data_IF_543096951365
#
_entry.id   IF_543096951365
#
_cell.length_a   1.000
_cell.length_b   1.000
_cell.length_c   1.000
_cell.angle_alpha   90.00
_cell.angle_beta   90.00
_cell.angle_gamma   90.00
#
_symmetry.space_group_name_H-M   'P 1'
#
loop_
_entity.id
_entity.type
_entity.pdbx_description
1 polymer ?
#
# COMPACT_ATOMS: atom_id res chain seq x y z
N UNK A 1 -54.13 -1.53 7.47
CA UNK A 1 -52.75 -0.77 8.65
C UNK A 1 -51.93 -0.65 7.99
N UNK A 2 -52.14 1.26 8.37
CA UNK A 2 -50.88 1.88 7.58
C UNK A 2 -49.82 1.81 8.39
N UNK A 3 -48.60 2.04 7.69
CA UNK A 3 -47.21 1.51 7.61
C UNK A 3 -47.05 3.16 8.07
N UNK A 4 -45.66 3.00 8.96
CA UNK A 4 -45.30 4.39 9.60
C UNK A 4 -44.96 5.32 8.42
N UNK A 5 -44.94 6.56 8.41
CA UNK A 5 -44.49 7.87 7.24
C UNK A 5 -43.09 7.26 7.32
N UNK A 6 -42.57 6.89 6.12
CA UNK A 6 -41.70 6.83 5.62
C UNK A 6 -41.50 8.59 4.82
N UNK A 7 -40.65 9.21 5.74
CA UNK A 7 -40.07 10.42 5.45
C UNK A 7 -39.42 10.28 3.79
N UNK A 8 -40.23 10.99 2.46
CA UNK A 8 -39.74 10.94 1.44
C UNK A 8 -39.17 12.60 0.96
N UNK A 9 -39.21 13.56 2.02
CA UNK A 9 -38.90 15.08 1.32
C UNK A 9 -37.60 15.15 1.42
N UNK A 10 -36.73 14.67 1.76
CA UNK A 10 -35.18 14.48 1.33
C UNK A 10 -34.86 14.24 -0.27
N UNK A 11 -35.85 12.98 -0.70
CA UNK A 11 -35.59 12.50 -1.77
C UNK A 11 -36.07 13.50 -2.83
N UNK A 12 -37.54 13.83 -2.89
CA UNK A 12 -38.13 15.38 -3.75
C UNK A 12 -37.31 16.31 -3.65
N UNK A 13 -36.03 16.89 -2.74
CA UNK A 13 -35.17 17.77 -2.94
C UNK A 13 -33.66 17.08 -3.57
N UNK A 14 -33.74 15.70 -4.36
CA UNK A 14 -32.96 14.89 -4.62
C UNK A 14 -31.63 14.71 -4.11
N UNK A 15 -31.53 14.86 -2.55
CA UNK A 15 -30.56 14.39 -1.65
C UNK A 15 -30.94 12.68 -1.40
N UNK A 16 -29.84 12.04 -0.94
CA UNK A 16 -29.57 11.08 -0.31
C UNK A 16 -29.60 10.92 0.98
N UNK A 17 -30.24 9.58 1.71
CA UNK A 17 -30.39 9.33 2.97
C UNK A 17 -28.97 9.28 3.91
N UNK A 18 -28.75 9.69 4.77
CA UNK A 18 -27.34 9.46 5.58
C UNK A 18 -27.46 7.62 6.00
N UNK A 19 -26.07 7.32 5.82
CA UNK A 19 -26.04 5.53 6.11
C UNK A 19 -24.62 5.50 5.97
N UNK A 20 -24.24 4.13 6.10
CA UNK A 20 -23.64 3.44 5.81
C UNK A 20 -23.47 3.04 4.54
N UNK A 21 -22.49 2.67 3.40
CA UNK A 21 -22.53 2.84 1.93
C UNK A 21 -21.03 1.76 1.64
N UNK A 22 -20.92 1.20 0.75
CA UNK A 22 -20.27 0.92 0.22
C UNK A 22 -19.33 1.80 -0.94
N UNK A 23 -18.26 2.13 -0.83
CA UNK A 23 -17.55 3.46 -1.84
C UNK A 23 -16.07 3.20 -2.07
N UNK A 24 -15.89 3.49 -3.36
CA UNK A 24 -14.98 3.35 -3.78
C UNK A 24 -14.20 4.52 -3.82
N UNK A 25 -13.03 4.74 -3.02
CA UNK A 25 -12.07 6.06 -2.69
C UNK A 25 -11.28 6.36 -4.25
N UNK A 26 -11.37 7.07 -4.98
CA UNK A 26 -10.54 7.38 -6.29
C UNK A 26 -10.42 8.96 -5.86
N UNK A 27 -8.60 8.69 -5.40
CA UNK A 27 -7.77 10.16 -5.31
C UNK A 27 -6.85 10.51 -7.22
N UNK A 28 -7.36 11.67 -7.73
CA UNK A 28 -6.57 12.09 -8.94
C UNK A 28 -7.00 11.46 -10.21
N UNK A 29 -8.13 10.81 -10.45
CA UNK A 29 -8.41 10.04 -11.20
C UNK A 29 -8.52 8.24 -10.83
N UNK A 30 -7.61 7.84 -9.83
CA UNK A 30 -7.05 6.05 -9.80
C UNK A 30 -7.67 5.57 -8.39
N UNK A 31 -8.53 4.97 -7.98
CA UNK A 31 -8.93 4.01 -7.79
C UNK A 31 -8.04 3.64 -6.33
N UNK A 32 -7.54 4.02 -5.14
CA UNK A 32 -7.20 3.90 -3.96
C UNK A 32 -7.13 3.33 -2.55
N UNK A 33 -8.95 2.89 -2.78
CA UNK A 33 -9.95 1.81 -1.63
C UNK A 33 -10.91 1.62 -1.82
N UNK A 34 -11.32 0.43 -1.37
CA UNK A 34 -12.61 -0.05 -1.60
C UNK A 34 -13.11 -0.33 -0.33
N UNK A 35 -14.25 0.45 0.23
CA UNK A 35 -14.48 0.14 1.47
C UNK A 35 -15.90 0.79 2.08
N UNK A 36 -16.59 -0.04 3.07
CA UNK A 36 -18.09 0.63 4.10
C UNK A 36 -17.57 2.13 4.58
N UNK A 37 -17.88 2.77 4.19
CA UNK A 37 -17.85 4.14 4.61
C UNK A 37 -19.28 4.74 5.07
N UNK A 38 -19.18 5.62 6.52
CA UNK A 38 -20.49 6.36 7.11
C UNK A 38 -20.68 7.65 6.32
N UNK A 39 -21.83 8.12 6.22
CA UNK A 39 -22.04 9.67 5.70
C UNK A 39 -23.15 9.95 6.50
N UNK A 40 -22.80 11.55 6.87
CA UNK A 40 -23.90 12.81 7.75
C UNK A 40 -24.11 13.64 6.59
N UNK A 41 -25.63 13.96 6.59
CA UNK A 41 -26.10 15.10 6.14
C UNK A 41 -25.72 16.00 6.82
N UNK A 42 -25.03 17.03 6.01
CA UNK A 42 -24.62 18.53 5.86
C UNK A 42 -25.43 19.37 4.74
N UNK A 43 -25.56 20.37 4.92
CA UNK A 43 -25.71 21.99 4.00
C UNK A 43 -24.53 22.67 4.06
N UNK A 44 -24.35 22.40 2.32
CA UNK A 44 -23.86 24.02 1.71
C UNK A 44 -24.02 25.51 2.43
N UNK A 45 -23.23 26.82 1.83
CA UNK A 45 -23.99 27.96 2.22
C UNK A 45 -24.62 28.30 1.19
N UNK A 46 -25.38 27.37 0.33
CA UNK A 46 -26.70 27.76 -0.51
C UNK A 46 -27.86 27.29 0.40
N UNK A 47 -27.68 26.35 1.64
CA UNK A 47 -28.89 25.93 1.89
C UNK A 47 -29.30 24.22 1.48
N UNK A 48 -28.59 23.85 0.66
CA UNK A 48 -28.50 22.86 -0.09
C UNK A 48 -27.64 21.88 0.53
N UNK A 49 -28.13 20.28 0.66
CA UNK A 49 -28.58 18.95 1.48
C UNK A 49 -27.32 18.22 0.46
N UNK A 50 -26.31 17.73 1.46
CA UNK A 50 -25.37 16.82 0.84
C UNK A 50 -24.78 15.97 2.00
N UNK A 51 -24.46 14.76 1.32
CA UNK A 51 -23.35 13.58 2.08
C UNK A 51 -21.82 14.21 2.34
N UNK A 52 -21.83 14.16 3.67
CA UNK A 52 -20.13 14.64 3.61
C UNK A 52 -19.80 12.82 4.78
N UNK A 53 -18.65 12.58 4.59
CA UNK A 53 -18.25 11.44 5.08
C UNK A 53 -16.62 12.21 5.95
N UNK A 54 -16.16 11.22 6.71
CA UNK A 54 -14.69 11.22 7.59
C UNK A 54 -13.69 10.79 7.10
N UNK A 55 -13.11 11.55 6.39
CA UNK A 55 -11.33 11.02 6.39
C UNK A 55 -10.82 11.23 7.12
N UNK A 56 -10.07 9.77 7.78
CA UNK A 56 -9.15 9.88 9.08
C UNK A 56 -7.43 10.19 8.67
N UNK A 57 -6.75 10.42 9.34
CA UNK A 57 -5.57 10.46 9.52
C UNK A 57 -4.88 9.21 8.75
N UNK A 58 -5.21 8.25 9.29
CA UNK A 58 -4.58 7.12 8.44
C UNK A 58 -5.24 6.61 7.07
N UNK A 59 -6.39 6.99 6.95
CA UNK A 59 -7.00 6.30 5.07
C UNK A 59 -6.32 7.71 4.19
N UNK A 60 -6.15 9.16 5.06
CA UNK A 60 -5.27 10.08 4.08
C UNK A 60 -4.14 9.68 4.14
N UNK A 61 -3.03 9.37 4.68
CA UNK A 61 -1.96 8.95 4.94
C UNK A 61 -1.69 7.74 3.78
N UNK A 62 -2.54 6.71 4.14
CA UNK A 62 -2.67 5.58 3.01
C UNK A 62 -2.55 5.58 1.60
N UNK A 63 -3.14 6.64 1.37
CA UNK A 63 -3.86 7.36 -0.10
C UNK A 63 -2.46 8.43 -0.68
N UNK A 64 -1.28 8.42 0.40
CA UNK A 64 -0.35 9.14 -0.32
C UNK A 64 -0.48 10.56 0.33
N UNK A 65 -1.54 10.93 0.82
CA UNK A 65 -1.62 12.26 1.34
C UNK A 65 -0.40 12.98 2.47
N UNK A 66 0.27 13.55 2.07
CA UNK A 66 1.09 14.12 3.02
C UNK A 66 1.25 14.64 4.75
N UNK A 67 -0.18 14.12 5.43
CA UNK A 67 -0.85 14.98 6.24
C UNK A 67 0.26 15.20 7.64
N UNK A 68 1.61 15.01 7.53
CA UNK A 68 2.50 15.94 8.46
C UNK A 68 2.71 16.93 8.09
N UNK A 69 2.54 17.51 6.35
CA UNK A 69 3.09 18.65 6.32
C UNK A 69 2.03 19.86 6.46
N UNK A 70 0.76 19.35 6.71
CA UNK A 70 -0.34 19.80 6.99
C UNK A 70 -1.30 19.75 8.43
N UNK A 71 -0.62 19.89 9.46
CA UNK A 71 -0.94 19.49 11.19
C UNK A 71 -2.35 20.05 11.03
N UNK A 72 -2.87 21.18 10.62
CA UNK A 72 -4.53 21.77 10.87
C UNK A 72 -5.43 21.12 10.04
N UNK A 73 -5.17 19.99 9.19
CA UNK A 73 -5.84 18.88 8.66
C UNK A 73 -6.58 18.51 9.98
N UNK A 74 -6.37 17.90 11.45
CA UNK A 74 -7.24 17.48 11.76
C UNK A 74 -7.26 18.28 13.15
N UNK A 75 -8.46 18.76 13.06
CA UNK A 75 -8.44 19.13 14.97
C UNK A 75 -9.29 18.17 15.79
N UNK A 76 -8.18 17.85 16.64
CA UNK A 76 -9.12 17.33 18.05
C UNK A 76 -7.63 17.38 19.05
N UNK A 77 -8.67 17.55 20.09
CA UNK A 77 -7.98 17.42 21.76
C UNK A 77 -7.34 16.50 21.62
N UNK A 78 -5.72 16.49 22.29
CA UNK A 78 -4.74 15.91 22.39
C UNK A 78 -4.63 14.60 23.27
N UNK A 79 -5.60 13.36 22.70
CA UNK A 79 -6.19 12.07 22.79
C UNK A 79 -7.12 11.30 22.14
N UNK A 80 -7.45 11.78 21.06
CA UNK A 80 -8.73 11.00 20.30
C UNK A 80 -8.10 11.63 18.61
N UNK A 81 -6.92 11.93 18.09
CA UNK A 81 -6.33 12.25 17.06
C UNK A 81 -6.60 11.03 15.67
N UNK A 82 -6.67 10.13 15.90
CA UNK A 82 -6.75 8.96 15.28
C UNK A 82 -8.50 9.02 14.50
N UNK A 83 -9.71 9.88 15.27
CA UNK A 83 -10.62 9.57 14.91
C UNK A 83 -11.17 10.67 14.07
N UNK A 84 -10.07 11.66 14.22
CA UNK A 84 -10.40 12.93 13.87
C UNK A 84 -10.83 13.26 12.57
N UNK A 85 -11.68 13.74 11.96
CA UNK A 85 -12.28 13.90 10.24
C UNK A 85 -11.35 14.98 9.65
N UNK A 86 -11.02 14.82 8.55
CA UNK A 86 -9.89 15.80 7.94
C UNK A 86 -10.77 16.75 7.54
N UNK A 87 -10.42 17.87 7.81
CA UNK A 87 -10.84 19.65 7.10
C UNK A 87 -9.79 19.57 6.03
N UNK A 88 -10.05 19.12 4.98
CA UNK A 88 -9.73 19.11 3.81
C UNK A 88 -9.79 20.54 3.05
N UNK A 89 -10.42 21.07 3.06
CA UNK A 89 -10.44 22.62 2.80
C UNK A 89 -8.79 23.71 3.27
N UNK A 90 -7.93 22.76 4.41
CA UNK A 90 -6.78 23.37 4.61
C UNK A 90 -5.77 23.13 3.50
N UNK A 91 -6.01 22.57 2.53
CA UNK A 91 -5.28 22.01 1.55
C UNK A 91 -5.96 22.43 0.54
N UNK A 92 -5.06 23.95 -0.11
CA UNK A 92 -5.54 24.61 -1.37
C UNK A 92 -5.79 23.83 -2.41
N UNK A 93 -6.93 23.77 -3.17
CA UNK A 93 -7.29 23.35 -3.92
C UNK A 93 -7.93 21.88 -3.89
N UNK A 94 -7.81 21.32 -3.00
CA UNK A 94 -8.19 20.34 -2.63
C UNK A 94 -9.70 20.36 -2.57
N UNK A 95 -10.30 19.09 -3.01
CA UNK A 95 -11.73 19.11 -3.22
C UNK A 95 -12.32 17.53 -3.00
N UNK A 96 -13.57 17.32 -2.41
CA UNK A 96 -14.15 16.22 -1.76
C UNK A 96 -15.46 16.26 -2.80
N UNK A 97 -16.02 14.94 -3.29
CA UNK A 97 -16.92 14.76 -4.20
C UNK A 97 -17.46 13.10 -4.26
N UNK A 98 -18.52 13.39 -3.54
CA UNK A 98 -19.42 11.77 -3.61
C UNK A 98 -20.18 12.11 -4.21
N UNK A 99 -19.74 10.96 -5.66
CA UNK A 99 -21.07 10.38 -6.54
C UNK A 99 -21.93 9.15 -5.88
N UNK A 100 -23.26 9.67 -5.43
CA UNK A 100 -23.84 8.56 -4.80
C UNK A 100 -24.09 7.32 -5.85
N UNK A 101 -24.71 7.54 -6.73
CA UNK A 101 -25.14 6.81 -7.93
C UNK A 101 -23.84 5.83 -8.30
N UNK A 102 -22.74 6.13 -8.72
CA UNK A 102 -21.64 4.93 -8.88
C UNK A 102 -20.69 4.71 -7.38
N UNK A 103 -21.70 5.33 -6.51
CA UNK A 103 -20.74 4.72 -5.14
C UNK A 103 -19.52 5.10 -5.01
N UNK A 104 -19.00 6.37 -5.73
CA UNK A 104 -17.34 7.06 -5.51
C UNK A 104 -17.15 7.98 -4.90
N UNK A 105 -16.18 8.11 -3.63
CA UNK A 105 -15.65 9.20 -3.63
C UNK A 105 -14.95 9.63 -4.06
N UNK A 106 -14.86 11.20 -5.20
CA UNK A 106 -13.87 11.63 -6.05
C UNK A 106 -12.88 12.43 -4.88
N UNK A 107 -11.53 12.27 -5.21
CA UNK A 107 -10.68 13.20 -3.95
C UNK A 107 -10.00 13.67 -4.50
N UNK A 108 -10.18 15.08 -5.22
CA UNK A 108 -8.95 15.62 -6.29
C UNK A 108 -7.59 16.63 -4.98
N UNK A 109 -6.94 16.10 -5.44
CA UNK A 109 -5.49 16.57 -3.88
C UNK A 109 -4.24 16.76 -4.46
N UNK A 110 -3.75 18.61 -4.65
CA UNK A 110 -2.31 18.93 -5.82
C UNK A 110 -1.50 18.01 -5.16
N UNK A 111 -0.69 17.76 -6.35
CA UNK A 111 0.46 16.84 -6.46
C UNK A 111 1.57 17.55 -5.40
N UNK A 112 1.54 18.51 -4.79
CA UNK A 112 2.38 19.20 -3.88
C UNK A 112 2.16 18.46 -2.08
N UNK A 113 0.73 17.92 -2.17
CA UNK A 113 0.35 17.60 -1.43
C UNK A 113 0.53 16.04 -1.11
N UNK A 114 1.04 15.64 -2.06
CA UNK A 114 0.95 13.75 -2.29
C UNK A 114 2.15 13.35 -2.30
N UNK A 115 2.71 12.46 -1.51
CA UNK A 115 3.70 11.66 -1.64
C UNK A 115 4.13 11.01 -3.11
N UNK A 116 5.39 11.26 -3.27
CA UNK A 116 5.81 11.31 -4.40
C UNK A 116 5.35 9.57 -4.86
N UNK A 117 5.08 8.93 -6.43
CA UNK A 117 4.63 7.58 -6.39
C UNK A 117 6.48 6.90 -6.73
N UNK A 118 6.51 5.82 -5.33
CA UNK A 118 7.35 5.10 -5.38
C UNK A 118 7.40 4.15 -6.29
N UNK A 119 8.11 4.44 -8.08
CA UNK A 119 8.04 3.91 -8.67
C UNK A 119 9.38 2.88 -8.33
N UNK A 120 8.90 1.36 -8.87
CA UNK A 120 9.63 0.42 -8.98
C UNK A 120 9.55 -0.60 -7.58
N UNK A 121 9.08 0.06 -6.14
CA UNK A 121 9.51 -0.92 -4.59
C UNK A 121 7.95 -0.54 -4.83
N UNK A 122 8.19 -2.27 -4.22
CA UNK A 122 6.23 -2.46 -3.69
C UNK A 122 6.19 -1.67 -2.05
N UNK A 123 5.25 -1.39 -1.82
CA UNK A 123 5.12 -1.35 -0.41
C UNK A 123 5.31 -2.04 0.59
N UNK A 124 6.54 -1.57 1.76
CA UNK A 124 7.13 -2.20 2.79
C UNK A 124 5.71 -3.23 2.98
N UNK A 125 4.28 -2.79 3.75
CA UNK A 125 3.26 -3.68 3.95
C UNK A 125 3.14 -5.18 3.29
N UNK A 126 3.76 -4.83 2.04
CA UNK A 126 3.54 -6.61 1.14
C UNK A 126 4.49 -7.46 1.22
N UNK A 127 5.90 -6.82 1.61
CA UNK A 127 6.87 -7.31 1.77
C UNK A 127 7.02 -8.70 2.42
N UNK A 128 7.32 -9.93 1.84
CA UNK A 128 7.32 -11.12 2.19
C UNK A 128 8.75 -11.71 2.74
N UNK A 129 8.76 -12.45 3.88
CA UNK A 129 10.18 -12.50 4.48
C UNK A 129 10.29 -14.01 4.07
N UNK A 130 9.33 -14.71 3.14
CA UNK A 130 9.23 -15.80 2.57
C UNK A 130 9.45 -17.04 3.70
N UNK A 131 9.44 -18.22 3.05
CA UNK A 131 9.31 -19.33 3.94
C UNK A 131 10.36 -19.93 4.31
N UNK A 132 10.87 -20.45 5.86
CA UNK A 132 12.07 -21.10 6.74
C UNK A 132 12.10 -22.21 5.44
N UNK A 133 13.75 -22.25 4.88
CA UNK A 133 13.89 -23.04 3.85
C UNK A 133 15.52 -23.45 4.27
N UNK A 134 16.01 -24.88 3.84
CA UNK A 134 17.65 -24.78 3.50
C UNK A 134 17.98 -24.98 1.91
N UNK A 135 18.93 -24.80 1.52
CA UNK A 135 19.46 -24.42 0.51
C UNK A 135 20.64 -25.06 -0.14
N UNK A 136 21.17 -25.37 -0.62
CA UNK A 136 22.03 -26.14 -1.63
C UNK A 136 22.39 -26.05 -2.76
N UNK A 137 23.60 -25.38 -3.13
CA UNK A 137 23.97 -25.16 -4.41
C UNK A 137 25.40 -26.01 -4.74
N UNK A 138 25.63 -26.53 -5.67
CA UNK A 138 27.04 -27.25 -5.73
C UNK A 138 27.52 -27.45 -7.27
N UNK A 139 28.78 -26.98 -7.54
CA UNK A 139 29.67 -27.29 -8.53
C UNK A 139 30.46 -28.10 -8.35
N UNK A 140 30.34 -29.22 -9.04
CA UNK A 140 31.77 -30.21 -9.61
C UNK A 140 32.31 -29.76 -10.77
N UNK A 141 33.97 -29.52 -10.76
CA UNK A 141 34.94 -29.55 -12.07
C UNK A 141 35.81 -30.58 -12.15
N UNK A 142 36.16 -31.12 -12.83
CA UNK A 142 37.32 -31.63 -12.77
C UNK A 142 38.23 -31.70 -14.37
N UNK A 143 39.55 -31.69 -14.18
CA UNK A 143 40.45 -31.21 -15.34
C UNK A 143 41.90 -32.06 -15.40
N UNK A 144 42.44 -33.01 -16.50
CA UNK A 144 43.35 -33.53 -16.48
C UNK A 144 44.17 -33.04 -17.69
N UNK A 145 45.33 -33.19 -17.18
CA UNK A 145 46.58 -32.25 -18.52
C UNK A 145 47.78 -33.84 -18.30
N UNK A 146 48.18 -33.52 -19.82
CA UNK A 146 49.10 -34.42 -20.33
C UNK A 146 49.93 -34.38 -20.70
N UNK A 147 51.28 -33.64 -20.33
CA UNK A 147 52.65 -33.63 -20.97
C UNK A 147 52.93 -34.73 -21.45
N UNK A 148 53.61 -34.99 -22.49
CA UNK A 148 53.98 -36.02 -23.85
C UNK A 148 55.53 -35.63 -24.59
N UNK A 149 56.05 -34.49 -24.01
CA UNK A 149 57.68 -34.04 -24.10
C UNK A 149 58.39 -35.07 -23.16
N UNK A 150 59.88 -34.46 -23.02
CA UNK A 150 60.78 -35.01 -22.47
C UNK A 150 60.51 -34.64 -20.73
N UNK A 151 60.52 -35.96 -20.74
CA UNK A 151 59.77 -35.73 -18.88
C UNK A 151 58.30 -36.14 -18.97
N UNK A 152 57.26 -37.14 -19.15
CA UNK A 152 56.28 -37.47 -19.66
C UNK A 152 55.54 -36.83 -18.03
N UNK A 153 54.57 -35.95 -17.71
CA UNK A 153 53.92 -35.80 -16.59
C UNK A 153 51.63 -36.03 -16.84
N UNK A 154 51.01 -36.24 -15.60
CA UNK A 154 49.58 -36.00 -15.55
C UNK A 154 49.64 -35.25 -14.57
N UNK A 155 48.41 -34.57 -14.14
CA UNK A 155 48.21 -33.93 -13.53
C UNK A 155 46.59 -33.94 -13.53
N UNK A 156 46.05 -34.37 -12.19
CA UNK A 156 44.44 -34.15 -11.95
C UNK A 156 43.89 -33.88 -11.15
N UNK A 157 43.28 -32.54 -11.39
CA UNK A 157 42.69 -31.46 -10.97
C UNK A 157 41.07 -31.05 -10.17
N UNK A 158 40.64 -31.81 -9.20
CA UNK A 158 39.34 -31.91 -8.73
C UNK A 158 38.98 -31.02 -8.07
N UNK A 159 37.73 -29.57 -8.16
CA UNK A 159 37.21 -29.11 -7.50
C UNK A 159 35.45 -29.32 -7.60
N UNK A 160 35.36 -28.69 -6.17
CA UNK A 160 34.02 -28.40 -5.54
C UNK A 160 33.85 -27.45 -4.71
N UNK A 161 32.72 -26.53 -5.48
CA UNK A 161 31.79 -25.32 -4.83
C UNK A 161 30.87 -26.02 -4.55
N UNK A 162 30.34 -25.60 -2.74
CA UNK A 162 29.08 -25.94 -2.16
C UNK A 162 28.38 -24.45 -1.69
N UNK A 163 27.26 -24.15 -1.79
CA UNK A 163 26.37 -22.92 -1.60
C UNK A 163 25.76 -23.19 -0.62
N UNK A 164 25.71 -23.83 0.92
CA UNK A 164 24.92 -24.04 1.73
C UNK A 164 24.04 -22.95 2.57
N UNK A 165 22.81 -22.81 2.24
CA UNK A 165 22.08 -21.54 2.79
C UNK A 165 20.77 -22.35 3.88
N UNK A 166 20.35 -20.97 5.05
CA UNK A 166 19.22 -21.00 5.12
C UNK A 166 18.48 -19.42 5.30
N UNK A 167 17.50 -19.87 4.80
CA UNK A 167 16.29 -18.71 5.10
C UNK A 167 15.59 -18.98 6.61
N UNK A 168 15.01 -17.79 7.76
CA UNK A 168 14.57 -18.33 8.82
C UNK A 168 13.89 -16.92 8.87
N UNK A 169 12.48 -16.49 8.36
CA UNK A 169 11.71 -15.10 8.52
C UNK A 169 13.06 -14.30 8.07
N UNK A 170 13.13 -13.07 8.61
CA UNK A 170 14.57 -12.28 7.85
C UNK A 170 15.12 -12.44 7.69
N UNK A 171 15.72 -13.80 8.04
CA UNK A 171 17.45 -13.63 8.04
C UNK A 171 17.62 -14.74 6.83
N UNK A 172 18.92 -14.65 6.26
CA UNK A 172 19.32 -14.93 5.15
C UNK A 172 20.73 -15.20 5.47
N UNK A 173 20.85 -16.26 5.51
CA UNK A 173 22.38 -16.74 5.94
C UNK A 173 22.90 -17.85 5.14
N UNK A 174 23.99 -17.67 4.49
CA UNK A 174 24.92 -18.09 3.20
C UNK A 174 26.24 -18.17 3.49
N UNK A 175 26.80 -19.26 2.82
CA UNK A 175 28.21 -19.97 3.18
C UNK A 175 28.62 -20.57 1.58
N UNK A 176 29.86 -20.25 1.38
CA UNK A 176 30.45 -20.67 0.27
C UNK A 176 31.94 -21.07 0.83
N UNK A 177 31.52 -22.93 0.34
CA UNK A 177 33.11 -23.80 1.00
C UNK A 177 33.23 -24.13 -0.38
N UNK A 178 34.68 -24.35 -0.63
CA UNK A 178 35.70 -24.93 -1.66
C UNK A 178 36.39 -25.71 -1.09
N UNK A 179 36.49 -26.93 -1.89
CA UNK A 179 37.26 -27.88 -1.97
C UNK A 179 38.24 -28.11 -3.22
N UNK A 180 39.31 -28.14 -2.58
CA UNK A 180 40.17 -28.83 -4.59
C UNK A 180 41.08 -30.06 -4.17
N UNK A 181 41.55 -30.98 -5.26
CA UNK A 181 42.78 -31.72 -5.49
C UNK A 181 43.15 -31.66 -6.45
N UNK A 182 44.91 -32.11 -6.51
CA UNK A 182 45.07 -31.68 -7.35
C UNK A 182 46.25 -33.01 -7.39
#
# INVERSE_FOLDING_TARGET
GGGKGVDLTLFEEGAQLPGIYPVDIILNGSRVDSRDMAFRTEKDAEGKTYLKTCLTREMLARYGVMTEEYPELFHGDDGKEADACAELSVIPQATETYQFASQQLLLSIPQVALRPPLRGIAPEALWDDGIPAFLLNWQANTSRSEYRGYGKSVTDNYWVTLEPGINLGPWRVRNLTTWNRS
#
